data_IF_858580222516
#
_entry.id   IF_858580222516
#
_cell.length_a   1.000
_cell.length_b   1.000
_cell.length_c   1.000
_cell.angle_alpha   90.00
_cell.angle_beta   90.00
_cell.angle_gamma   90.00
#
_symmetry.space_group_name_H-M   'P 1'
#
loop_
_entity.id
_entity.type
_entity.pdbx_description
1 polymer ?
#
# COMPACT_ATOMS: atom_id res chain seq x y z
N UNK A 1 -19.07 -6.32 -16.94
CA UNK A 1 -18.61 -5.89 -17.64
C UNK A 1 -17.15 -7.00 -18.32
N UNK A 2 -16.35 -6.38 -17.87
CA UNK A 2 -14.69 -6.48 -17.18
C UNK A 2 -14.63 -8.24 -17.47
N UNK A 3 -15.44 -9.04 -16.72
CA UNK A 3 -14.79 -10.75 -16.76
C UNK A 3 -15.28 -11.26 -18.59
N UNK A 4 -16.20 -10.44 -18.87
CA UNK A 4 -16.55 -10.92 -20.62
C UNK A 4 -15.81 -10.80 -20.95
N UNK A 5 -14.55 -9.79 -21.22
CA UNK A 5 -13.56 -9.94 -21.69
C UNK A 5 -12.38 -10.11 -21.06
N UNK A 6 -12.44 -11.09 -20.32
CA UNK A 6 -11.22 -11.43 -19.57
C UNK A 6 -9.84 -10.30 -19.24
N UNK A 7 -10.27 -9.17 -18.75
CA UNK A 7 -9.64 -7.86 -18.31
C UNK A 7 -9.42 -8.25 -16.93
N UNK A 8 -8.11 -7.32 -16.75
CA UNK A 8 -7.71 -7.11 -15.07
C UNK A 8 -8.68 -5.77 -14.78
N UNK A 9 -8.81 -5.39 -13.57
CA UNK A 9 -9.24 -4.43 -12.87
C UNK A 9 -7.98 -3.42 -12.50
N UNK A 10 -7.36 -2.48 -12.82
CA UNK A 10 -6.59 -1.29 -12.28
C UNK A 10 -7.08 -0.58 -11.52
N UNK A 11 -6.59 -0.58 -9.81
CA UNK A 11 -7.82 0.52 -8.93
C UNK A 11 -6.68 1.46 -8.10
N UNK A 12 -6.86 2.53 -8.11
CA UNK A 12 -6.05 3.21 -7.09
C UNK A 12 -6.70 3.34 -5.78
N UNK A 13 -5.57 4.55 -4.93
CA UNK A 13 -5.82 4.66 -3.83
C UNK A 13 -5.79 3.59 -2.35
N UNK A 14 -5.09 2.65 -2.44
CA UNK A 14 -4.96 1.37 -1.78
C UNK A 14 -3.89 2.07 -0.82
N UNK A 15 -3.18 3.33 -0.51
CA UNK A 15 -2.51 3.54 0.64
C UNK A 15 -3.01 4.63 1.53
N UNK A 16 -4.63 5.03 1.24
CA UNK A 16 -4.81 5.82 1.91
C UNK A 16 -6.00 5.29 2.96
N UNK A 17 -5.63 6.07 4.26
CA UNK A 17 -6.69 5.95 5.24
C UNK A 17 -7.52 6.33 5.43
N UNK A 18 -8.48 6.03 5.85
CA UNK A 18 -9.63 7.15 6.67
C UNK A 18 -9.39 8.16 7.24
N UNK A 19 -8.85 7.95 8.35
CA UNK A 19 -8.70 8.47 9.55
C UNK A 19 -7.98 9.67 9.07
N UNK A 20 -6.82 9.83 8.22
CA UNK A 20 -6.15 10.98 7.88
C UNK A 20 -7.23 12.05 7.24
N UNK A 21 -7.70 11.34 6.34
CA UNK A 21 -8.63 12.13 5.71
C UNK A 21 -10.19 12.88 6.78
N UNK A 22 -9.97 12.33 7.67
CA UNK A 22 -11.08 12.60 8.54
C UNK A 22 -10.71 14.46 9.49
N UNK A 23 -9.08 14.09 10.09
CA UNK A 23 -8.29 15.25 10.18
C UNK A 23 -8.05 16.50 10.07
N UNK A 24 -7.64 15.86 8.60
CA UNK A 24 -7.40 17.22 7.77
C UNK A 24 -9.02 17.70 6.88
N UNK A 25 -10.13 16.98 6.43
CA UNK A 25 -11.35 17.53 5.45
C UNK A 25 -12.29 16.93 6.43
N UNK A 26 -12.52 16.58 7.05
CA UNK A 26 -14.39 15.92 7.33
C UNK A 26 -14.92 16.33 6.71
N UNK A 27 -15.38 17.25 6.30
CA UNK A 27 -16.71 17.56 5.19
C UNK A 27 -16.42 16.48 3.89
N UNK A 28 -15.64 16.66 3.52
CA UNK A 28 -15.57 15.29 2.06
C UNK A 28 -15.93 14.06 2.61
N UNK A 29 -16.12 13.73 3.63
CA UNK A 29 -17.26 12.61 4.41
C UNK A 29 -16.28 11.30 3.31
N UNK A 30 -15.13 11.34 3.26
CA UNK A 30 -14.58 10.13 2.45
C UNK A 30 -14.17 9.23 3.31
N UNK A 31 -14.42 7.80 2.60
CA UNK A 31 -13.68 6.24 3.63
C UNK A 31 -13.24 5.64 2.37
N UNK A 32 -11.93 5.99 2.19
CA UNK A 32 -11.03 5.34 0.93
C UNK A 32 -10.90 4.09 1.53
N UNK A 33 -10.90 3.20 2.80
CA UNK A 33 -10.51 2.17 3.45
C UNK A 33 -11.84 1.05 2.47
N UNK A 34 -13.34 1.51 3.12
CA UNK A 34 -14.44 1.10 2.59
C UNK A 34 -14.83 1.21 1.14
N UNK A 35 -14.33 2.18 0.23
CA UNK A 35 -13.89 2.23 -1.09
C UNK A 35 -13.08 1.13 -1.39
N UNK A 36 -11.75 0.82 -0.92
CA UNK A 36 -10.45 0.04 -1.50
C UNK A 36 -11.46 -1.75 -1.13
N UNK A 37 -11.91 -1.87 -0.13
CA UNK A 37 -12.52 -2.86 0.06
C UNK A 37 -14.03 -3.91 -0.67
N UNK A 38 -14.85 -2.48 -1.13
CA UNK A 38 -15.94 -2.51 -1.71
C UNK A 38 -15.22 -3.03 -3.13
N UNK A 39 -14.56 -2.37 -3.60
CA UNK A 39 -14.13 -2.28 -5.26
C UNK A 39 -13.36 -4.05 -5.18
N UNK A 40 -12.22 -4.29 -4.71
CA UNK A 40 -11.49 -5.55 -4.68
C UNK A 40 -12.58 -6.59 -4.16
N UNK A 41 -13.04 -6.65 -3.23
CA UNK A 41 -14.07 -7.99 -3.14
C UNK A 41 -14.86 -7.80 -3.99
N UNK A 42 -15.68 -6.90 -4.70
CA UNK A 42 -16.57 -7.09 -5.94
C UNK A 42 -16.27 -7.50 -7.23
N UNK A 43 -14.35 -7.60 -7.18
CA UNK A 43 -13.70 -7.77 -8.43
C UNK A 43 -13.22 -9.45 -7.95
N UNK A 44 -12.81 -9.41 -6.84
CA UNK A 44 -12.67 -11.19 -6.57
C UNK A 44 -13.94 -11.94 -6.62
N UNK A 45 -15.34 -11.46 -6.03
CA UNK A 45 -16.15 -12.40 -5.96
C UNK A 45 -16.62 -12.58 -7.29
N UNK A 46 -16.09 -12.19 -8.33
CA UNK A 46 -16.35 -12.26 -9.95
C UNK A 46 -15.62 -13.42 -10.85
N UNK A 47 -14.27 -13.32 -9.88
CA UNK A 47 -12.82 -13.40 -10.20
C UNK A 47 -12.39 -13.11 -11.39
N UNK A 48 -11.95 -11.46 -11.40
CA UNK A 48 -11.62 -11.04 -12.24
C UNK A 48 -9.80 -10.32 -11.42
N UNK A 49 -8.99 -10.56 -12.08
CA UNK A 49 -7.75 -10.12 -11.89
C UNK A 49 -7.43 -8.47 -11.16
N UNK A 50 -7.17 -8.39 -10.39
CA UNK A 50 -7.11 -6.86 -9.62
C UNK A 50 -5.70 -6.39 -9.50
N UNK A 51 -5.39 -5.66 -10.36
CA UNK A 51 -4.14 -4.59 -10.49
C UNK A 51 -4.41 -3.11 -9.46
N UNK A 52 -3.11 -2.94 -8.82
CA UNK A 52 -3.10 -1.56 -8.25
C UNK A 52 -2.19 -0.58 -8.51
N UNK A 53 -2.41 0.65 -7.98
CA UNK A 53 -1.18 1.74 -7.92
C UNK A 53 -1.98 2.64 -6.55
N UNK A 54 -0.78 3.25 -6.24
CA UNK A 54 -1.09 4.53 -4.82
C UNK A 54 -1.58 5.63 -5.94
N UNK A 55 -2.10 6.60 -5.04
CA UNK A 55 -3.23 7.82 -5.47
C UNK A 55 -1.63 9.02 -5.50
N UNK A 56 -1.52 8.97 -4.41
CA UNK A 56 -0.70 9.74 -3.48
C UNK A 56 0.94 9.32 -3.57
N UNK A 57 1.80 10.42 -3.58
CA UNK A 57 3.15 9.61 -3.55
C UNK A 57 3.57 9.79 -1.76
N UNK A 58 4.19 8.51 -1.29
CA UNK A 58 4.10 7.78 0.10
C UNK A 58 5.71 7.17 -0.29
N UNK A 59 6.61 7.68 0.49
CA UNK A 59 7.72 7.31 1.12
C UNK A 59 8.39 6.74 2.52
N UNK A 60 7.04 6.36 3.08
CA UNK A 60 6.73 6.15 4.94
C UNK A 60 6.74 4.70 4.92
N UNK A 61 7.14 4.05 5.96
CA UNK A 61 6.78 2.80 6.66
C UNK A 61 5.14 2.35 6.49
N UNK A 62 4.68 3.74 6.91
CA UNK A 62 3.51 3.31 7.33
C UNK A 62 2.69 3.30 6.29
N UNK A 63 2.83 4.17 5.12
CA UNK A 63 1.78 4.02 3.47
C UNK A 63 2.32 3.40 3.25
N UNK A 64 3.22 2.05 2.97
CA UNK A 64 4.14 0.99 2.41
C UNK A 64 3.47 0.03 2.75
N UNK A 65 3.62 -0.26 4.21
CA UNK A 65 2.78 -1.52 5.17
C UNK A 65 0.94 -1.03 4.64
N UNK A 66 0.30 -0.13 4.39
CA UNK A 66 -0.97 0.01 4.09
C UNK A 66 -1.52 -0.25 2.83
N UNK A 67 -0.20 -0.30 1.77
CA UNK A 67 -0.39 -0.71 0.60
C UNK A 67 -0.32 -2.17 0.35
N UNK A 68 0.55 -3.06 1.66
CA UNK A 68 0.69 -4.13 1.83
C UNK A 68 -0.33 -5.37 2.19
N UNK A 69 -0.82 -4.39 2.98
CA UNK A 69 -2.22 -5.29 4.11
C UNK A 69 -3.07 -5.43 2.88
N UNK A 70 -3.84 -4.44 1.60
CA UNK A 70 -4.53 -4.48 0.56
C UNK A 70 -3.88 -5.48 -0.24
N UNK A 71 -2.47 -5.52 -0.45
CA UNK A 71 -2.11 -6.16 -1.73
C UNK A 71 -2.11 -7.29 -1.66
N UNK A 72 -1.39 -7.63 -0.28
CA UNK A 72 -1.76 -9.77 0.54
C UNK A 72 -2.33 -9.40 1.68
N UNK A 73 -3.55 -9.46 1.75
CA UNK A 73 -3.93 -8.98 3.60
C UNK A 73 -4.02 -11.02 3.98
N UNK A 74 -3.35 -10.36 5.26
CA UNK A 74 -3.05 -11.20 5.95
C UNK A 74 -4.70 -11.92 6.16
N UNK A 75 -3.36 -13.59 6.52
CA UNK A 75 -5.17 -14.78 6.57
C UNK A 75 -6.14 -14.38 5.99
N UNK A 76 -6.44 -14.22 4.74
CA UNK A 76 -7.23 -13.86 3.89
C UNK A 76 -7.92 -15.84 3.62
N UNK A 77 -8.99 -16.39 3.91
CA UNK A 77 -9.42 -17.50 3.60
C UNK A 77 -9.41 -18.25 2.36
N UNK A 78 -9.96 -17.27 1.26
CA UNK A 78 -9.72 -17.11 -0.22
C UNK A 78 -8.63 -17.34 -0.81
N UNK A 79 -7.29 -17.05 0.03
CA UNK A 79 -5.93 -16.23 -0.44
C UNK A 79 -5.96 -15.48 -2.24
N UNK A 80 -6.85 -14.68 -1.65
CA UNK A 80 -7.07 -13.31 -2.75
C UNK A 80 -5.63 -12.47 -2.50
N UNK A 81 -5.24 -11.50 -3.48
CA UNK A 81 -4.41 -11.17 -3.58
C UNK A 81 -3.86 -10.11 -4.64
N UNK A 82 -3.85 -9.00 -4.78
CA UNK A 82 -3.37 -8.16 -6.05
C UNK A 82 -2.28 -8.68 -6.68
N UNK A 83 -2.79 -9.24 -8.40
CA UNK A 83 -1.84 -9.48 -9.46
C UNK A 83 -0.93 -8.67 -9.91
N UNK A 84 -0.70 -7.49 -9.84
CA UNK A 84 0.30 -6.45 -10.11
C UNK A 84 -0.24 -5.08 -8.83
N UNK A 85 1.16 -4.39 -8.52
CA UNK A 85 1.36 -2.96 -8.05
C UNK A 85 2.12 -1.74 -9.11
N UNK A 86 1.63 -0.49 -9.26
CA UNK A 86 2.05 -0.57 -9.99
C UNK A 86 2.82 1.18 -9.14
N UNK A 87 3.86 1.50 -8.41
CA UNK A 87 4.36 2.91 -7.94
C UNK A 87 4.47 3.75 -8.63
N UNK A 88 3.40 4.93 -8.16
CA UNK A 88 3.37 6.73 -8.09
C UNK A 88 4.26 6.95 -7.68
N UNK A 89 5.39 7.60 -7.95
CA UNK A 89 6.39 7.75 -9.37
C UNK A 89 7.38 7.82 -9.25
N UNK A 90 8.57 7.49 -10.23
CA UNK A 90 10.02 7.17 -10.21
C UNK A 90 10.28 9.17 -9.76
N UNK A 91 10.98 9.32 -8.79
CA UNK A 91 11.46 10.79 -8.86
C UNK A 91 12.83 10.80 -7.96
N UNK A 92 13.65 11.85 -8.22
CA UNK A 92 15.08 12.17 -7.07
C UNK A 92 14.62 11.37 -5.84
N UNK A 93 13.46 12.24 -5.23
CA UNK A 93 12.93 11.57 -3.78
C UNK A 93 13.45 10.67 -3.50
N UNK A 94 12.43 9.26 -4.14
CA UNK A 94 12.39 8.12 -3.83
C UNK A 94 14.08 7.40 -3.64
N UNK A 95 14.95 8.16 -4.47
CA UNK A 95 16.07 7.96 -5.21
C UNK A 95 17.20 8.17 -3.88
N UNK A 96 16.70 9.36 -2.61
CA UNK A 96 17.20 9.90 -1.01
C UNK A 96 17.18 8.32 -0.30
N UNK A 97 18.52 8.12 0.16
CA UNK A 97 19.25 7.02 1.05
C UNK A 97 17.59 6.28 2.08
N UNK A 98 16.90 7.30 2.24
CA UNK A 98 16.40 6.58 3.57
C UNK A 98 14.87 5.80 3.11
N UNK A 99 14.40 7.09 2.13
CA UNK A 99 12.93 6.78 1.07
C UNK A 99 13.47 5.67 0.17
N UNK A 100 14.70 5.29 -0.20
CA UNK A 100 14.84 3.87 -1.05
C UNK A 100 14.53 2.94 -0.36
N UNK A 101 15.56 3.08 1.11
CA UNK A 101 15.89 1.90 2.12
C UNK A 101 14.12 1.42 2.34
N UNK A 102 13.33 2.28 2.36
CA UNK A 102 11.96 2.31 2.86
C UNK A 102 11.30 1.81 1.53
N UNK A 103 11.81 1.90 0.10
CA UNK A 103 11.20 1.35 -0.73
C UNK A 103 11.83 -0.07 -0.83
N UNK A 104 12.93 -0.20 -0.92
CA UNK A 104 13.35 -1.58 -0.60
C UNK A 104 13.28 -2.86 -0.27
N UNK A 105 12.84 -2.14 0.92
CA UNK A 105 11.77 -2.67 2.02
C UNK A 105 10.23 -2.91 1.66
N UNK A 106 9.67 -2.07 0.91
CA UNK A 106 8.45 -2.32 0.62
C UNK A 106 8.22 -3.66 -0.14
N UNK A 107 9.19 -3.75 -1.60
CA UNK A 107 9.45 -4.66 -2.45
C UNK A 107 9.50 -5.85 -1.71
N UNK A 108 10.87 -6.17 -1.21
CA UNK A 108 11.21 -7.31 -0.98
C UNK A 108 9.84 -8.03 0.39
N UNK A 109 9.32 -6.94 1.03
CA UNK A 109 7.82 -8.05 1.78
C UNK A 109 6.59 -8.04 0.16
N UNK A 110 6.78 -7.46 -0.65
CA UNK A 110 5.47 -7.57 -1.64
C UNK A 110 5.94 -8.72 -2.39
N UNK A 111 7.16 -8.56 -2.52
CA UNK A 111 7.79 -10.37 -3.21
C UNK A 111 7.67 -11.33 -1.89
N UNK A 112 7.28 -11.60 -0.87
CA UNK A 112 7.34 -12.47 0.01
C UNK A 112 8.28 -12.66 0.97
N UNK A 113 9.68 -11.68 0.37
CA UNK A 113 10.58 -11.64 1.64
C UNK A 113 10.41 -11.42 2.89
N UNK A 114 11.28 -12.56 3.55
CA UNK A 114 11.87 -11.81 5.34
C UNK A 114 12.20 -11.28 5.13
N UNK A 115 11.63 -9.72 5.66
CA UNK A 115 12.50 -8.31 5.98
C UNK A 115 12.68 -8.41 7.30
N UNK A 116 13.91 -8.67 7.99
CA UNK A 116 13.93 -8.13 9.52
C UNK A 116 14.00 -6.71 10.23
N UNK A 117 12.76 -6.54 10.64
CA UNK A 117 12.92 -5.42 11.01
C UNK A 117 14.71 -4.67 11.80
N UNK A 118 15.08 -4.25 11.36
CA UNK A 118 16.04 -3.33 11.73
C UNK A 118 15.54 -2.14 11.98
N UNK A 119 15.12 -2.29 13.82
CA UNK A 119 15.18 -1.19 14.20
C UNK A 119 16.36 -0.38 14.38
N UNK A 120 16.26 1.14 13.26
CA UNK A 120 17.34 1.98 13.56
C UNK A 120 18.22 2.25 15.14
N UNK A 121 19.17 1.73 15.10
CA UNK A 121 19.61 2.23 16.18
C UNK A 121 19.32 3.80 16.17
N UNK A 122 18.59 4.48 17.24
CA UNK A 122 18.46 5.61 17.97
C UNK A 122 20.04 5.74 18.74
N UNK A 123 21.14 6.29 18.11
CA UNK A 123 22.16 6.57 18.72
C UNK A 123 21.47 7.92 20.22
N UNK A 124 21.61 6.44 21.42
CA UNK A 124 21.36 7.39 22.51
C UNK A 124 22.17 8.88 22.56
N UNK A 125 21.85 9.56 22.31
CA UNK A 125 22.51 10.50 22.79
C UNK A 125 22.39 10.59 23.71
N UNK A 126 23.03 10.62 24.61
CA UNK A 126 23.53 11.07 26.17
C UNK A 126 23.72 12.34 26.23
N UNK A 127 23.00 12.61 27.01
CA UNK A 127 22.29 14.39 27.66
C UNK A 127 23.53 14.83 28.51
N UNK A 128 24.65 13.71 28.55
CA UNK A 128 25.89 15.13 29.48
C UNK A 128 27.17 14.53 28.64
N UNK A 129 27.49 15.80 27.85
CA UNK A 129 28.75 16.24 27.84
C UNK A 129 28.92 17.33 27.11
#
# INVERSE_FOLDING_TARGET
>A
MLKKHETALNFTCVELRTLDQHEDFPEALADPEGLVWQVLNAAWDVCIPVASENALPCYDREGYNKILENAKPFNDPDGRHLSAFTYLRLSPYIIEEHNFMEFERFLKRMHGEAVLDLESCQERADPNF
#
